data_IF_975168944355
#
_entry.id   IF_975168944355
#
_cell.length_a   1.000
_cell.length_b   1.000
_cell.length_c   1.000
_cell.angle_alpha   90.00
_cell.angle_beta   90.00
_cell.angle_gamma   90.00
#
_symmetry.space_group_name_H-M   'P 1'
#
loop_
_entity.id
_entity.type
_entity.pdbx_description
1 polymer ?
#
# COMPACT_ATOMS: atom_id res chain seq x y z
N UNK A 1 2.80 10.57 -20.95
CA UNK A 1 2.12 10.20 -19.66
C UNK A 1 2.07 8.45 -19.73
N UNK A 2 2.95 8.80 -18.59
CA UNK A 2 3.40 7.08 -18.25
C UNK A 2 2.25 6.54 -17.59
N UNK A 3 2.20 5.03 -18.17
CA UNK A 3 0.77 4.20 -17.23
C UNK A 3 1.42 3.74 -16.09
N UNK A 4 0.52 4.06 -15.26
CA UNK A 4 0.12 3.45 -14.07
C UNK A 4 0.33 1.89 -13.46
N UNK A 5 1.06 1.10 -14.77
CA UNK A 5 1.28 -0.59 -14.54
C UNK A 5 2.61 -1.43 -14.55
N UNK A 6 3.53 -0.14 -14.61
CA UNK A 6 4.81 -0.63 -14.52
C UNK A 6 5.52 -0.14 -13.12
N UNK A 7 5.05 0.40 -12.48
CA UNK A 7 5.56 0.81 -10.66
C UNK A 7 5.41 -0.31 -10.16
N UNK A 8 5.23 -1.49 -10.46
CA UNK A 8 5.09 -2.54 -9.33
C UNK A 8 5.59 -4.22 -9.86
N UNK A 9 6.58 -3.69 -10.41
CA UNK A 9 7.76 -4.69 -10.36
C UNK A 9 9.09 -3.64 -10.42
N UNK A 10 8.89 -2.50 -10.05
CA UNK A 10 9.92 -1.85 -10.19
C UNK A 10 11.49 -2.01 -9.68
N UNK A 11 12.72 -2.52 -10.57
CA UNK A 11 13.14 -2.85 -10.21
C UNK A 11 14.10 -2.08 -8.77
N UNK A 12 13.89 -1.24 -9.14
CA UNK A 12 14.54 -0.17 -7.84
C UNK A 12 13.48 -0.35 -6.13
N UNK A 13 12.22 -1.21 -6.41
CA UNK A 13 11.42 -1.11 -5.01
C UNK A 13 12.22 -2.40 -4.73
N UNK A 14 12.25 -3.55 -5.56
CA UNK A 14 12.89 -4.87 -5.33
C UNK A 14 14.47 -4.34 -4.59
N UNK A 15 15.19 -3.68 -5.02
CA UNK A 15 16.43 -2.90 -4.19
C UNK A 15 16.72 -2.73 -3.13
N UNK A 16 15.37 -1.50 -2.66
CA UNK A 16 14.82 -1.04 -1.60
C UNK A 16 14.25 -2.09 -0.37
N UNK A 17 14.15 -3.04 -1.29
CA UNK A 17 13.64 -3.98 -0.02
C UNK A 17 14.65 -4.98 0.20
N UNK A 18 16.30 -5.44 -0.41
CA UNK A 18 17.35 -6.05 -0.42
C UNK A 18 17.95 -4.96 0.80
N UNK A 19 18.14 -4.15 0.25
CA UNK A 19 18.45 -3.01 1.63
C UNK A 19 18.48 -2.51 2.74
N UNK A 20 16.96 -3.21 3.14
CA UNK A 20 16.24 -3.09 4.10
C UNK A 20 16.45 -4.16 5.02
N UNK A 21 16.71 -5.51 4.22
CA UNK A 21 16.90 -6.61 4.62
C UNK A 21 18.39 -6.82 5.30
N UNK A 22 19.30 -6.26 4.12
CA UNK A 22 20.78 -5.90 4.59
C UNK A 22 21.02 -5.33 5.73
N UNK A 23 20.31 -4.33 6.01
CA UNK A 23 20.93 -3.27 6.94
C UNK A 23 20.26 -4.10 8.32
N UNK A 24 19.00 -4.67 8.26
CA UNK A 24 18.67 -5.20 9.32
C UNK A 24 19.43 -6.61 9.79
N UNK A 25 19.94 -7.45 9.01
CA UNK A 25 20.95 -8.52 9.35
C UNK A 25 22.43 -7.60 9.64
N UNK A 26 22.81 -6.47 9.23
CA UNK A 26 23.93 -5.71 9.93
C UNK A 26 23.68 -5.29 11.17
N UNK A 27 22.45 -4.52 11.52
CA UNK A 27 21.95 -4.50 12.84
C UNK A 27 22.67 -5.13 13.94
N UNK A 28 21.85 -6.50 13.65
CA UNK A 28 21.70 -7.78 14.59
C UNK A 28 23.20 -7.98 14.46
N UNK A 29 23.63 -8.39 14.09
CA UNK A 29 25.45 -8.69 13.85
C UNK A 29 26.25 -7.48 14.85
N UNK A 30 26.00 -6.48 14.65
CA UNK A 30 26.66 -5.14 15.25
C UNK A 30 26.06 -5.01 16.66
N UNK A 31 25.31 -5.72 17.12
CA UNK A 31 24.45 -5.51 18.13
C UNK A 31 24.95 -6.81 19.22
N UNK A 32 24.96 -8.33 18.27
CA UNK A 32 25.84 -9.46 19.03
C UNK A 32 26.56 -9.39 19.00
N UNK A 33 28.31 -8.54 18.41
CA UNK A 33 28.93 -8.40 18.80
C UNK A 33 29.35 -7.84 19.58
N UNK A 34 28.32 -6.48 20.16
CA UNK A 34 28.75 -5.33 21.25
C UNK A 34 27.96 -6.45 22.89
N UNK A 35 27.27 -7.49 22.44
CA UNK A 35 27.03 -8.21 23.77
C UNK A 35 25.52 -7.07 24.24
N UNK A 36 24.96 -6.50 23.22
CA UNK A 36 23.53 -5.73 23.74
C UNK A 36 22.46 -6.24 22.51
N UNK A 37 22.62 -7.38 21.94
CA UNK A 37 21.22 -8.14 21.32
C UNK A 37 20.42 -7.97 21.81
N UNK A 38 20.14 -8.28 23.08
CA UNK A 38 18.94 -7.53 24.05
C UNK A 38 18.41 -6.79 24.91
N UNK A 39 19.86 -5.49 24.65
CA UNK A 39 19.53 -3.88 25.30
C UNK A 39 18.40 -3.57 25.19
N UNK A 40 17.63 -3.79 23.72
CA UNK A 40 16.12 -2.75 23.38
C UNK A 40 15.75 -4.22 22.44
N UNK A 41 14.70 -5.03 23.16
CA UNK A 41 13.70 -5.91 22.45
C UNK A 41 13.08 -4.89 21.71
N UNK A 42 12.24 -3.84 22.44
CA UNK A 42 10.97 -3.15 21.51
C UNK A 42 12.03 -2.82 20.06
N UNK A 43 13.19 -1.93 20.44
CA UNK A 43 13.83 -1.42 19.10
C UNK A 43 13.89 -2.33 18.18
N UNK A 44 14.16 -4.13 18.42
CA UNK A 44 14.13 -5.28 17.54
C UNK A 44 12.92 -5.34 16.97
N UNK A 45 12.04 -5.57 17.74
CA UNK A 45 11.03 -6.10 17.30
C UNK A 45 9.91 -5.41 16.25
N UNK A 46 10.56 -3.73 16.78
CA UNK A 46 9.88 -2.77 15.43
C UNK A 46 10.33 -2.86 14.12
N UNK A 47 11.94 -3.15 14.16
CA UNK A 47 12.71 -3.55 12.82
C UNK A 47 12.30 -4.33 12.30
N UNK A 48 11.93 -5.48 13.08
CA UNK A 48 11.60 -6.99 12.27
C UNK A 48 10.20 -6.48 12.06
N UNK A 49 9.35 -6.14 12.49
CA UNK A 49 7.69 -5.58 11.84
C UNK A 49 7.43 -4.56 10.82
N UNK A 50 8.74 -3.64 10.86
CA UNK A 50 8.74 -3.00 9.51
C UNK A 50 9.09 -4.06 8.13
N UNK A 51 10.13 -4.77 8.34
CA UNK A 51 10.78 -5.88 7.17
C UNK A 51 9.87 -6.84 7.24
N UNK A 52 9.10 -7.00 8.49
CA UNK A 52 7.72 -8.32 7.89
C UNK A 52 6.80 -7.43 6.94
N UNK A 53 6.15 -6.36 7.00
CA UNK A 53 5.15 -5.87 6.29
C UNK A 53 5.39 -5.33 5.01
N UNK A 54 6.79 -5.09 4.48
CA UNK A 54 7.84 -5.01 3.25
C UNK A 54 7.41 -6.46 2.52
N UNK A 55 8.13 -7.26 3.36
CA UNK A 55 7.85 -9.23 2.91
C UNK A 55 6.47 -9.19 2.33
N UNK A 56 5.85 -9.30 3.12
CA UNK A 56 4.15 -9.43 2.87
C UNK A 56 3.77 -8.81 1.54
N UNK A 57 3.88 -7.17 2.04
CA UNK A 57 3.41 -6.44 0.04
C UNK A 57 4.28 -6.77 -0.73
N UNK A 58 5.80 -7.59 -0.92
CA UNK A 58 5.62 -8.32 -2.15
C UNK A 58 5.53 -9.35 -2.11
N UNK A 59 5.61 -10.31 -1.12
CA UNK A 59 4.39 -11.60 -1.61
C UNK A 59 3.59 -11.83 -1.87
N UNK A 60 2.33 -10.85 -1.46
CA UNK A 60 1.11 -10.77 -1.94
C UNK A 60 0.97 -10.50 -3.13
N UNK A 61 1.82 -9.31 -3.49
CA UNK A 61 1.83 -8.93 -5.25
C UNK A 61 2.32 -9.74 -6.50
N UNK A 62 3.56 -10.57 -5.63
CA UNK A 62 4.02 -11.76 -6.40
C UNK A 62 3.09 -12.88 -6.61
N UNK A 63 2.16 -13.17 -5.89
CA UNK A 63 1.22 -14.04 -5.69
C UNK A 63 -0.18 -13.97 -6.72
N UNK A 64 -0.85 -12.69 -5.67
CA UNK A 64 -2.56 -11.73 -6.48
C UNK A 64 -1.87 -11.11 -7.69
N UNK A 65 -1.22 -10.31 -7.91
CA UNK A 65 -0.86 -9.37 -8.68
C UNK A 65 -0.90 -9.92 -10.11
N UNK A 66 -1.95 -10.45 -10.87
CA UNK A 66 -1.86 -11.26 -12.11
C UNK A 66 -2.46 -9.81 -13.13
N UNK A 67 -2.32 -10.18 -14.35
CA UNK A 67 -2.34 -8.98 -15.56
C UNK A 67 -4.23 -8.92 -14.98
N UNK A 68 -4.96 -9.63 -14.69
CA UNK A 68 -6.38 -9.16 -14.77
C UNK A 68 -6.92 -8.59 -13.46
N UNK A 69 -6.16 -8.67 -12.30
CA UNK A 69 -6.23 -7.38 -11.08
C UNK A 69 -5.48 -6.23 -11.20
N UNK A 70 -4.74 -6.11 -12.20
CA UNK A 70 -4.38 -4.96 -12.83
C UNK A 70 -5.34 -4.20 -13.85
N UNK A 71 -5.98 -5.05 -14.15
CA UNK A 71 -7.05 -4.57 -15.08
C UNK A 71 -8.51 -3.83 -14.27
N UNK A 72 -8.59 -4.98 -13.38
CA UNK A 72 -9.32 -4.66 -12.22
C UNK A 72 -9.78 -3.28 -11.56
N UNK A 73 -8.40 -2.71 -11.62
CA UNK A 73 -7.57 -1.71 -10.65
C UNK A 73 -8.05 -0.53 -12.11
N UNK A 74 -7.58 -0.68 -12.92
CA UNK A 74 -7.57 0.50 -13.87
C UNK A 74 -9.12 0.76 -14.79
N UNK A 75 -10.26 -0.40 -14.42
CA UNK A 75 -11.66 0.10 -14.92
C UNK A 75 -11.63 0.77 -13.49
N UNK A 76 -11.70 1.10 -12.44
CA UNK A 76 -11.88 1.35 -10.61
C UNK A 76 -11.14 2.58 -10.72
N UNK A 77 -10.39 2.74 -11.35
CA UNK A 77 -9.33 3.67 -11.26
C UNK A 77 -9.97 4.82 -12.06
N UNK A 78 -10.75 4.21 -13.35
CA UNK A 78 -11.13 5.58 -14.39
C UNK A 78 -12.59 5.56 -14.23
N UNK A 79 -13.78 4.85 -13.82
CA UNK A 79 -14.44 4.82 -13.14
C UNK A 79 -15.00 5.80 -11.81
N UNK A 80 -13.47 6.06 -11.05
CA UNK A 80 -13.38 7.09 -10.05
C UNK A 80 -13.10 8.27 -11.05
N UNK A 81 -12.45 8.68 -11.68
CA UNK A 81 -12.06 9.73 -12.92
C UNK A 81 -13.35 10.35 -13.25
N UNK A 82 -14.32 9.53 -13.73
CA UNK A 82 -15.88 9.72 -14.35
C UNK A 82 -16.44 10.22 -13.14
N UNK A 83 -16.83 10.59 -12.24
CA UNK A 83 -17.43 10.76 -11.28
C UNK A 83 -16.54 12.44 -10.55
N UNK A 84 -17.42 12.93 -11.64
CA UNK A 84 -17.42 14.76 -11.01
C UNK A 84 -18.70 14.89 -10.75
N UNK A 85 -18.98 14.63 -9.50
CA UNK A 85 -20.35 15.19 -9.02
C UNK A 85 -19.76 16.79 -8.88
N UNK A 86 -19.85 17.68 -10.32
CA UNK A 86 -20.46 18.47 -10.52
C UNK A 86 -22.40 18.68 -10.09
N UNK A 87 -22.41 18.67 -8.68
CA UNK A 87 -24.02 19.47 -8.34
C UNK A 87 -23.79 20.67 -8.48
N UNK A 88 -24.52 20.97 -9.71
CA UNK A 88 -25.32 22.12 -9.53
C UNK A 88 -26.20 21.58 -8.47
N UNK A 89 -26.52 22.06 -7.44
CA UNK A 89 -28.07 21.93 -6.56
C UNK A 89 -29.16 22.56 -7.93
N UNK A 90 -29.90 22.10 -8.67
CA UNK A 90 -31.27 22.24 -9.08
C UNK A 90 -31.97 22.69 -7.85
N UNK A 91 -31.87 23.94 -7.79
CA UNK A 91 -33.41 24.46 -7.17
C UNK A 91 -35.01 24.27 -7.88
N UNK A 92 -35.09 23.23 -7.52
CA UNK A 92 -36.86 22.81 -8.16
C UNK A 92 -37.30 21.86 -6.44
N UNK A 93 -38.19 23.17 -5.68
CA UNK A 93 -38.87 22.62 -4.97
C UNK A 93 -39.66 21.51 -4.89
N UNK A 94 -39.76 20.10 -5.06
CA UNK A 94 -40.95 19.55 -5.19
C UNK A 94 -41.21 19.20 -3.60
N UNK A 95 -41.87 19.93 -2.93
CA UNK A 95 -42.44 19.41 -1.25
C UNK A 95 -43.09 17.66 -1.33
N UNK A 96 -41.88 16.91 -0.61
CA UNK A 96 -42.78 15.93 -0.19
C UNK A 96 -44.48 15.63 -0.05
N UNK A 97 -45.50 14.84 -0.76
CA UNK A 97 -46.91 15.19 -0.09
C UNK A 97 -46.75 14.81 1.00
N UNK A 98 -47.98 15.69 2.26
CA UNK A 98 -47.84 15.06 3.37
C UNK A 98 -48.54 13.66 3.54
N UNK A 99 -47.90 12.56 3.92
CA UNK A 99 -49.00 11.20 4.24
C UNK A 99 -50.22 11.41 4.68
N UNK A 100 -51.18 10.56 3.87
CA UNK A 100 -52.42 10.53 4.17
C UNK A 100 -53.36 9.69 4.16
N UNK A 101 -52.80 9.00 5.25
CA UNK A 101 -54.42 8.54 5.49
C UNK A 101 -53.75 7.14 7.12
#
# INVERSE_FOLDING_TARGET
MPTVADETYDPARIERLRDLLRALARRIVVLDAEGRLLADPSALLRALGDVRSELFRYEVRTTFDTPESAEHRRIVGEAKGGWSLAEEPDEEDDAWPPDGR
#
